data_IF_490504384837
#
_entry.id   IF_490504384837
#
_cell.length_a   1.000
_cell.length_b   1.000
_cell.length_c   1.000
_cell.angle_alpha   90.00
_cell.angle_beta   90.00
_cell.angle_gamma   90.00
#
_symmetry.space_group_name_H-M   'P 1'
#
loop_
_entity.id
_entity.type
_entity.pdbx_description
1 polymer ?
#
# COMPACT_ATOMS: atom_id res chain seq x y z
N UNK A 1 60.73 33.30 -46.81
CA UNK A 1 61.14 31.97 -46.27
C UNK A 1 61.69 31.57 -44.92
N UNK A 2 61.72 32.42 -44.77
CA UNK A 2 62.13 32.86 -42.79
C UNK A 2 60.62 32.25 -41.96
N UNK A 3 59.28 32.74 -42.21
CA UNK A 3 58.34 32.61 -41.60
C UNK A 3 57.93 31.17 -41.82
N UNK A 4 57.97 30.64 -43.15
CA UNK A 4 57.52 29.10 -43.62
C UNK A 4 58.74 28.16 -42.41
N UNK A 5 59.70 28.36 -42.83
CA UNK A 5 60.73 27.58 -41.81
C UNK A 5 60.45 27.60 -40.19
N UNK A 6 60.01 29.03 -39.71
CA UNK A 6 59.70 29.25 -38.25
C UNK A 6 58.36 28.03 -38.06
N UNK A 7 57.11 28.37 -39.01
CA UNK A 7 56.54 27.28 -38.85
C UNK A 7 56.40 25.80 -38.99
N UNK A 8 57.17 25.08 -39.55
CA UNK A 8 57.60 23.98 -39.86
C UNK A 8 58.40 23.63 -38.45
N UNK A 9 59.41 24.50 -37.85
CA UNK A 9 59.72 24.21 -36.54
C UNK A 9 59.01 23.77 -35.20
N UNK A 10 58.41 24.63 -35.40
CA UNK A 10 57.22 24.31 -34.11
C UNK A 10 56.62 23.42 -34.50
N UNK A 11 55.86 23.05 -35.99
CA UNK A 11 55.19 22.05 -36.30
C UNK A 11 56.16 20.56 -35.56
N UNK A 12 57.50 20.46 -35.97
CA UNK A 12 58.02 19.31 -35.64
C UNK A 12 58.10 19.66 -34.64
N UNK A 13 58.36 20.68 -33.32
CA UNK A 13 58.63 20.47 -31.96
C UNK A 13 57.35 20.37 -31.04
N UNK A 14 55.88 20.28 -31.99
CA UNK A 14 54.73 19.82 -31.44
C UNK A 14 54.35 18.08 -31.41
N UNK A 15 54.83 18.09 -32.92
CA UNK A 15 54.75 16.05 -32.66
C UNK A 15 55.54 15.77 -32.44
N UNK A 16 57.07 16.31 -31.68
CA UNK A 16 57.79 15.87 -30.56
C UNK A 16 57.51 15.88 -29.24
N UNK A 17 57.01 16.47 -29.00
CA UNK A 17 56.27 16.64 -27.75
C UNK A 17 55.17 15.56 -27.09
N UNK A 18 54.11 15.76 -28.55
CA UNK A 18 53.17 14.28 -28.67
C UNK A 18 53.61 13.43 -28.46
N UNK A 19 54.72 12.85 -29.58
CA UNK A 19 55.31 11.49 -29.39
C UNK A 19 56.57 11.46 -27.95
N UNK A 20 56.69 12.45 -27.56
CA UNK A 20 57.21 12.04 -26.23
C UNK A 20 56.18 12.11 -25.29
N UNK A 21 55.23 12.67 -25.08
CA UNK A 21 54.16 12.22 -23.95
C UNK A 21 53.24 10.93 -24.16
N UNK A 22 53.46 10.18 -25.67
CA UNK A 22 52.78 9.46 -25.62
C UNK A 22 53.83 7.95 -25.39
N UNK A 23 55.07 8.55 -25.05
CA UNK A 23 55.79 7.06 -24.97
C UNK A 23 56.63 7.62 -23.27
N UNK A 24 56.39 8.35 -22.48
CA UNK A 24 57.09 8.97 -21.41
C UNK A 24 55.45 8.82 -20.61
N UNK A 25 54.25 8.89 -20.50
CA UNK A 25 53.22 8.73 -20.16
C UNK A 25 52.56 6.97 -20.15
N UNK A 26 53.35 6.04 -19.87
CA UNK A 26 52.16 4.68 -20.22
C UNK A 26 50.51 4.91 -19.40
N UNK A 27 49.94 5.09 -20.11
CA UNK A 27 48.40 5.13 -19.66
C UNK A 27 48.36 4.48 -18.25
N UNK A 28 47.43 4.73 -16.97
CA UNK A 28 46.86 4.03 -15.96
C UNK A 28 46.74 2.67 -16.23
N UNK A 29 47.86 1.20 -15.21
CA UNK A 29 47.99 0.17 -15.38
C UNK A 29 46.81 -0.38 -14.74
N UNK A 30 46.07 -0.26 -15.07
CA UNK A 30 44.74 -1.03 -14.54
C UNK A 30 44.65 -2.62 -14.34
N UNK A 31 45.53 -3.17 -14.78
CA UNK A 31 45.66 -4.50 -15.60
C UNK A 31 46.00 -5.40 -14.60
N UNK A 32 46.77 -4.56 -13.39
CA UNK A 32 47.51 -5.70 -12.56
C UNK A 32 46.79 -6.07 -11.15
N UNK A 33 45.73 -5.24 -10.90
CA UNK A 33 44.24 -5.14 -10.00
C UNK A 33 43.70 -6.17 -9.67
N UNK A 34 43.21 -6.60 -11.04
CA UNK A 34 42.48 -7.62 -11.11
C UNK A 34 42.83 -9.30 -10.67
N UNK A 35 44.11 -9.58 -10.88
CA UNK A 35 44.45 -10.71 -10.08
C UNK A 35 44.82 -10.85 -8.39
N UNK A 36 44.91 -9.78 -8.13
CA UNK A 36 44.66 -9.77 -6.65
C UNK A 36 43.25 -9.95 -5.75
N UNK A 37 42.49 -9.59 -6.69
CA UNK A 37 41.22 -9.58 -6.39
C UNK A 37 40.30 -11.30 -6.67
N UNK A 38 40.64 -11.55 -7.94
CA UNK A 38 40.65 -13.22 -7.93
C UNK A 38 40.76 -14.19 -7.05
N UNK A 39 41.93 -13.93 -6.26
CA UNK A 39 42.67 -14.83 -5.19
C UNK A 39 41.95 -14.44 -3.88
N UNK A 40 41.44 -13.09 -3.39
CA UNK A 40 40.71 -13.26 -2.17
C UNK A 40 39.39 -14.03 -2.01
N UNK A 41 38.58 -13.92 -3.14
CA UNK A 41 37.25 -14.59 -4.08
C UNK A 41 37.56 -16.36 -3.65
N UNK A 42 38.77 -17.03 -3.70
CA UNK A 42 38.96 -18.27 -3.61
C UNK A 42 39.53 -18.36 -1.91
N UNK A 43 39.65 -17.69 -1.37
CA UNK A 43 40.22 -18.60 0.18
C UNK A 43 38.68 -18.23 1.22
N UNK A 44 37.44 -17.72 0.58
CA UNK A 44 36.56 -17.52 1.89
C UNK A 44 35.23 -18.30 1.52
N UNK A 45 35.82 -19.82 1.28
CA UNK A 45 34.73 -21.16 1.69
C UNK A 45 35.21 -22.38 2.10
N UNK A 46 36.07 -22.95 3.32
CA UNK A 46 35.77 -23.78 4.28
C UNK A 46 34.46 -22.80 5.14
N UNK A 47 33.06 -23.64 5.10
CA UNK A 47 31.99 -23.47 6.09
C UNK A 47 32.88 -24.02 7.57
N UNK A 48 33.22 -22.80 7.89
CA UNK A 48 32.98 -23.18 9.56
C UNK A 48 32.17 -24.28 9.71
N UNK A 49 32.32 -24.74 10.90
CA UNK A 49 31.27 -26.27 11.98
C UNK A 49 29.87 -25.11 12.17
N UNK A 50 28.63 -25.96 11.75
CA UNK A 50 27.56 -25.76 12.15
C UNK A 50 27.90 -25.60 14.16
N UNK A 51 27.65 -24.04 14.17
CA UNK A 51 27.81 -23.28 15.65
C UNK A 51 26.39 -24.69 16.41
N UNK A 52 26.94 -24.89 17.59
CA UNK A 52 26.16 -25.70 18.46
C UNK A 52 24.68 -25.45 18.34
N UNK A 53 23.35 -26.32 19.01
CA UNK A 53 22.10 -25.52 18.28
C UNK A 53 21.94 -24.79 19.79
N UNK A 54 21.58 -23.90 19.77
CA UNK A 54 21.18 -22.76 20.72
C UNK A 54 20.59 -23.37 21.67
N UNK A 55 20.85 -23.52 23.39
CA UNK A 55 19.79 -23.52 24.61
C UNK A 55 18.33 -23.72 24.34
N UNK A 56 17.41 -24.62 24.64
CA UNK A 56 15.93 -24.51 24.28
C UNK A 56 16.04 -23.37 25.24
N UNK A 57 14.94 -22.72 24.39
CA UNK A 57 13.88 -21.26 25.20
C UNK A 57 13.70 -21.47 26.58
N UNK A 58 13.69 -20.50 27.59
CA UNK A 58 12.80 -20.24 28.92
C UNK A 58 11.19 -20.70 28.71
N UNK A 59 10.83 -21.97 29.32
CA UNK A 59 9.57 -22.02 28.94
C UNK A 59 9.10 -20.58 29.05
N UNK A 60 7.65 -20.28 28.65
CA UNK A 60 7.27 -19.41 28.69
C UNK A 60 6.75 -18.99 30.26
N UNK A 61 5.71 -17.79 30.76
CA UNK A 61 5.17 -17.88 31.61
C UNK A 61 4.30 -18.31 32.08
N UNK A 62 3.78 -18.85 32.84
CA UNK A 62 2.30 -18.81 32.51
C UNK A 62 1.21 -18.02 32.20
N UNK A 63 0.18 -18.21 31.45
CA UNK A 63 -1.17 -17.19 30.93
C UNK A 63 -1.87 -16.31 32.25
N UNK A 64 -2.02 -15.73 31.99
CA UNK A 64 -2.57 -14.41 32.91
C UNK A 64 -4.07 -15.58 33.17
N UNK A 65 -4.39 -14.88 34.55
CA UNK A 65 -5.96 -15.62 34.78
C UNK A 65 -6.93 -15.54 33.88
N UNK A 66 -8.08 -15.93 33.56
CA UNK A 66 -8.93 -16.08 32.35
C UNK A 66 -9.81 -14.60 33.19
N UNK A 67 -10.60 -13.77 32.43
CA UNK A 67 -11.43 -12.90 33.43
C UNK A 67 -12.35 -13.54 33.80
N UNK A 68 -13.07 -12.95 34.97
CA UNK A 68 -13.78 -13.32 35.58
C UNK A 68 -15.15 -13.21 34.64
N UNK A 69 -16.21 -14.15 34.61
CA UNK A 69 -17.73 -14.20 33.73
C UNK A 69 -18.52 -12.71 34.26
N UNK A 70 -18.70 -12.44 33.28
CA UNK A 70 -19.43 -10.93 33.33
C UNK A 70 -20.71 -11.50 34.42
N UNK A 71 -21.05 -10.83 35.42
CA UNK A 71 -22.29 -10.38 36.45
C UNK A 71 -23.61 -10.39 35.71
N UNK A 72 -24.05 -11.16 35.49
CA UNK A 72 -25.52 -11.61 35.50
C UNK A 72 -26.11 -10.48 36.11
N UNK A 73 -27.37 -9.81 35.27
CA UNK A 73 -28.53 -8.81 35.77
C UNK A 73 -28.22 -7.58 35.26
N UNK A 74 -29.39 -7.20 34.68
CA UNK A 74 -30.82 -7.45 34.61
C UNK A 74 -31.36 -6.08 33.43
N UNK A 75 -32.78 -6.53 33.26
CA UNK A 75 -33.78 -6.01 32.40
C UNK A 75 -33.78 -4.85 32.89
N UNK A 76 -33.77 -3.74 32.76
CA UNK A 76 -34.89 -2.27 32.72
C UNK A 76 -35.24 -1.41 31.85
N UNK A 77 -36.38 -1.13 31.24
CA UNK A 77 -36.95 -0.40 30.42
C UNK A 77 -36.64 0.99 30.21
N UNK A 78 -37.33 1.75 29.73
CA UNK A 78 -37.03 3.30 29.08
C UNK A 78 -37.59 4.33 30.12
N UNK A 79 -37.17 5.64 29.84
CA UNK A 79 -37.92 6.61 30.22
C UNK A 79 -37.38 7.80 30.76
N UNK A 80 -37.39 8.78 29.83
CA UNK A 80 -36.96 10.14 30.21
C UNK A 80 -35.88 10.79 30.45
N UNK A 81 -35.74 12.43 29.62
CA UNK A 81 -34.36 13.21 30.60
C UNK A 81 -35.79 14.18 30.98
N UNK A 82 -34.59 15.19 31.85
CA UNK A 82 -34.14 16.84 31.27
C UNK A 82 -33.23 17.20 32.36
N UNK A 83 -32.45 17.89 31.44
CA UNK A 83 -31.74 18.92 31.53
C UNK A 83 -30.73 19.46 33.02
N UNK A 84 -29.72 19.44 32.77
CA UNK A 84 -28.92 21.01 32.95
C UNK A 84 -28.85 21.69 34.23
N UNK A 85 -27.10 21.89 34.56
CA UNK A 85 -26.16 23.24 35.11
C UNK A 85 -25.06 22.93 34.97
N UNK A 86 -24.20 23.78 34.25
CA UNK A 86 -22.85 23.65 34.01
C UNK A 86 -22.50 24.51 35.77
N UNK A 87 -20.75 23.92 35.53
CA UNK A 87 -19.46 24.46 35.22
C UNK A 87 -18.02 24.17 36.29
N UNK A 88 -16.63 24.41 35.99
CA UNK A 88 -15.98 24.30 34.82
C UNK A 88 -14.88 23.08 34.05
N UNK A 89 -14.40 23.27 33.14
CA UNK A 89 -13.25 22.81 32.55
C UNK A 89 -12.29 21.94 33.35
N UNK A 90 -12.30 20.54 32.75
CA UNK A 90 -11.28 19.56 32.62
C UNK A 90 -11.50 18.76 31.26
N UNK A 91 -10.74 19.48 30.21
CA UNK A 91 -10.34 18.15 28.95
C UNK A 91 -11.82 17.77 28.10
N UNK A 92 -11.86 17.53 27.12
CA UNK A 92 -12.80 17.05 26.21
C UNK A 92 -12.51 15.50 26.14
N UNK A 93 -13.07 14.73 26.95
CA UNK A 93 -13.21 13.75 26.44
C UNK A 93 -13.13 12.94 24.91
N UNK A 94 -12.64 11.69 25.35
CA UNK A 94 -12.63 10.77 24.16
C UNK A 94 -14.39 10.88 23.52
N UNK A 95 -14.02 11.11 22.18
CA UNK A 95 -15.34 11.61 21.54
C UNK A 95 -16.01 10.31 21.50
N UNK A 96 -17.23 10.37 21.90
CA UNK A 96 -18.05 8.39 21.63
C UNK A 96 -17.83 8.17 20.33
N UNK A 97 -17.70 7.13 20.38
CA UNK A 97 -18.12 6.48 18.47
C UNK A 97 -19.21 7.17 17.86
N UNK A 98 -19.10 8.22 17.32
CA UNK A 98 -20.14 9.28 16.43
C UNK A 98 -20.23 8.91 14.90
N UNK A 99 -21.47 8.74 14.77
CA UNK A 99 -22.20 8.76 13.48
C UNK A 99 -21.05 9.83 12.55
N UNK A 100 -20.26 9.09 11.79
CA UNK A 100 -19.61 9.80 10.48
C UNK A 100 -20.26 11.19 9.89
N UNK A 101 -20.01 12.44 10.26
CA UNK A 101 -20.35 13.52 9.52
C UNK A 101 -19.96 13.67 8.47
N UNK A 102 -20.98 13.32 7.40
CA UNK A 102 -21.00 13.54 6.21
C UNK A 102 -20.82 15.31 6.26
N UNK A 103 -20.07 16.12 5.51
CA UNK A 103 -19.94 17.22 4.92
C UNK A 103 -20.03 18.05 3.68
N UNK A 104 -19.97 16.97 2.57
CA UNK A 104 -20.14 17.29 1.32
C UNK A 104 -20.52 16.08 0.51
N UNK A 105 -20.86 15.66 -0.72
CA UNK A 105 -20.47 14.56 -1.27
C UNK A 105 -20.34 15.10 -3.37
N UNK A 106 -19.63 14.82 -4.28
CA UNK A 106 -19.41 15.12 -5.42
C UNK A 106 -19.10 13.48 -6.26
N UNK A 107 -19.39 13.61 -7.43
CA UNK A 107 -19.41 12.86 -8.45
C UNK A 107 -18.10 12.78 -9.23
N UNK A 108 -17.13 11.91 -9.13
CA UNK A 108 -16.27 11.69 -10.41
C UNK A 108 -15.85 10.40 -11.28
N UNK A 109 -16.50 10.58 -12.37
CA UNK A 109 -16.28 9.48 -13.33
C UNK A 109 -17.62 8.78 -12.57
N UNK A 110 -17.15 7.30 -12.50
CA UNK A 110 -17.96 6.07 -12.18
C UNK A 110 -18.25 6.43 -10.41
N UNK A 111 -17.24 7.03 -9.60
CA UNK A 111 -16.97 7.18 -8.12
C UNK A 111 -17.74 8.25 -7.57
N UNK A 112 -19.05 7.95 -6.64
CA UNK A 112 -19.44 8.45 -5.14
C UNK A 112 -18.08 8.79 -4.21
N UNK A 113 -18.23 10.53 -4.72
CA UNK A 113 -16.91 10.94 -3.01
C UNK A 113 -17.55 11.31 -1.74
N UNK A 114 -17.44 10.83 -1.13
CA UNK A 114 -18.18 11.55 0.39
C UNK A 114 -17.01 12.12 1.05
N UNK A 115 -17.47 13.40 1.59
CA UNK A 115 -16.30 14.11 2.60
C UNK A 115 -16.99 14.08 4.06
N UNK A 116 -16.09 14.17 4.51
CA UNK A 116 -16.92 13.11 6.40
C UNK A 116 -15.42 14.55 6.82
N UNK A 117 -16.63 14.97 7.60
CA UNK A 117 -15.45 16.18 8.92
C UNK A 117 -14.26 15.89 9.39
N UNK A 118 -13.59 15.12 9.26
CA UNK A 118 -12.33 15.00 9.66
C UNK A 118 -11.14 15.55 8.48
N UNK A 119 -11.99 15.66 7.50
CA UNK A 119 -10.99 16.20 5.66
C UNK A 119 -10.60 17.57 6.16
N UNK A 120 -11.10 18.15 6.93
CA UNK A 120 -11.20 19.54 6.82
C UNK A 120 -10.48 20.08 8.10
N UNK A 121 -9.99 18.74 9.14
CA UNK A 121 -8.91 19.33 9.80
C UNK A 121 -7.63 19.49 9.66
N UNK A 122 -7.44 20.82 10.27
CA UNK A 122 -5.74 20.99 10.24
C UNK A 122 -4.51 19.63 10.33
N UNK A 123 -3.77 19.40 9.98
CA UNK A 123 -2.93 18.53 9.79
C UNK A 123 -1.57 18.65 10.68
N UNK A 124 -1.51 20.30 11.37
CA UNK A 124 -0.85 21.00 12.21
C UNK A 124 0.57 21.39 11.02
N UNK A 125 0.05 21.78 10.00
CA UNK A 125 0.80 22.17 8.69
C UNK A 125 0.54 23.26 8.14
N UNK A 126 -0.58 23.36 8.35
CA UNK A 126 -1.66 24.65 8.07
C UNK A 126 -2.42 24.22 6.61
N UNK A 127 -2.18 22.80 6.50
CA UNK A 127 -3.22 22.04 5.58
C UNK A 127 -4.33 21.48 6.11
N UNK A 128 -4.98 20.69 5.06
CA UNK A 128 -6.03 19.67 5.28
C UNK A 128 -5.94 18.87 4.46
N UNK A 129 -6.78 17.22 4.74
CA UNK A 129 -6.65 16.37 3.67
C UNK A 129 -7.35 16.84 2.77
N UNK A 130 -8.71 17.16 2.66
CA UNK A 130 -9.46 17.91 1.44
C UNK A 130 -8.89 18.84 0.83
N UNK A 131 -7.56 19.52 0.88
CA UNK A 131 -6.78 20.28 0.01
C UNK A 131 -5.49 19.78 -0.90
N UNK A 132 -5.62 18.60 -0.26
CA UNK A 132 -4.66 17.75 -1.23
C UNK A 132 -5.15 16.87 -1.80
N UNK A 133 -6.19 16.19 -1.51
CA UNK A 133 -7.03 15.34 -2.43
C UNK A 133 -8.15 15.55 -3.05
N UNK A 134 -8.08 17.12 -3.38
CA UNK A 134 -9.12 17.72 -4.56
C UNK A 134 -7.98 18.16 -5.68
N UNK A 135 -7.09 17.98 -5.78
CA UNK A 135 -5.59 17.61 -6.57
C UNK A 135 -5.76 16.51 -7.37
N UNK A 136 -6.29 15.07 -6.53
CA UNK A 136 -6.19 14.00 -7.20
C UNK A 136 -7.21 13.81 -8.61
N UNK A 137 -6.92 13.10 -9.49
CA UNK A 137 -7.90 12.58 -10.29
C UNK A 137 -8.15 11.46 -10.29
N UNK A 138 -9.22 11.18 -10.26
CA UNK A 138 -10.07 10.01 -9.67
C UNK A 138 -11.15 9.36 -10.72
N UNK A 139 -9.91 7.84 -11.73
CA UNK A 139 -9.81 7.43 -12.94
C UNK A 139 -10.93 6.48 -12.43
N UNK A 140 -11.61 6.48 -13.84
CA UNK A 140 -12.95 5.24 -13.65
C UNK A 140 -12.32 3.92 -13.46
N UNK A 141 -12.49 2.64 -13.26
CA UNK A 141 -11.96 1.54 -12.96
C UNK A 141 -11.84 0.85 -14.22
N UNK A 142 -10.34 0.57 -14.46
CA UNK A 142 -9.82 -0.12 -15.43
C UNK A 142 -9.07 -1.33 -15.31
N UNK A 143 -9.87 -2.36 -15.24
CA UNK A 143 -9.24 -3.78 -14.99
C UNK A 143 -8.34 -4.49 -15.63
N UNK A 144 -8.71 -4.33 -16.87
CA UNK A 144 -7.86 -4.54 -18.48
C UNK A 144 -6.14 -3.82 -18.38
N UNK A 145 -6.48 -3.04 -18.05
CA UNK A 145 -5.19 -1.95 -17.72
C UNK A 145 -4.38 -2.73 -17.00
N UNK A 146 -4.49 -3.16 -15.82
CA UNK A 146 -3.91 -3.41 -14.65
C UNK A 146 -4.32 -5.18 -14.28
N UNK A 147 -3.38 -5.70 -14.99
CA UNK A 147 -3.12 -7.36 -14.59
C UNK A 147 -2.12 -7.73 -13.83
N UNK A 148 -1.39 -6.69 -13.36
CA UNK A 148 -0.46 -6.76 -12.30
C UNK A 148 -0.46 -5.61 -11.57
N UNK A 149 -0.14 -6.01 -10.23
CA UNK A 149 -0.72 -5.21 -8.82
C UNK A 149 0.81 -4.21 -9.28
N UNK A 150 -0.01 -2.74 -8.46
CA UNK A 150 0.50 -1.71 -8.55
C UNK A 150 1.96 -1.51 -7.59
N UNK A 151 2.71 -2.96 -7.58
CA UNK A 151 4.30 -2.48 -7.27
C UNK A 151 5.09 -2.92 -7.89
N UNK A 152 4.46 -3.06 -9.42
CA UNK A 152 5.29 -3.84 -10.42
C UNK A 152 5.34 -2.67 -11.45
N UNK A 153 6.28 -2.16 -12.55
CA UNK A 153 6.07 -1.61 -13.94
C UNK A 153 5.04 -1.84 -14.66
N UNK A 154 4.34 -0.99 -14.71
CA UNK A 154 2.73 -2.00 -16.11
C UNK A 154 3.01 -1.24 -16.99
N UNK A 155 3.34 -1.37 -18.58
CA UNK A 155 3.65 -1.03 -19.56
C UNK A 155 1.66 -0.61 -20.09
N UNK A 156 0.93 -1.25 -19.58
CA UNK A 156 -0.04 -0.92 -20.29
C UNK A 156 -0.60 0.87 -19.44
N UNK A 157 -0.25 1.11 -18.84
CA UNK A 157 -0.25 2.45 -17.90
C UNK A 157 0.94 3.37 -18.26
N UNK A 158 1.39 3.63 -19.35
CA UNK A 158 2.07 4.75 -19.70
C UNK A 158 2.69 5.97 -18.49
N UNK A 159 1.42 6.43 -17.81
CA UNK A 159 1.10 7.69 -17.05
C UNK A 159 1.60 7.07 -15.45
N UNK A 160 1.77 5.78 -15.63
CA UNK A 160 2.17 5.02 -13.91
C UNK A 160 3.86 5.40 -13.90
N UNK A 161 4.21 5.57 -13.12
CA UNK A 161 5.95 6.29 -13.17
C UNK A 161 6.52 5.02 -12.89
N UNK A 162 7.71 5.04 -13.49
CA UNK A 162 8.72 3.84 -13.47
C UNK A 162 9.59 4.84 -13.65
N UNK A 163 10.57 4.69 -12.31
CA UNK A 163 12.13 5.21 -11.97
C UNK A 163 13.10 3.98 -11.66
N UNK A 164 14.28 4.30 -12.07
CA UNK A 164 15.56 3.24 -11.59
C UNK A 164 15.45 3.33 -10.04
N UNK A 165 15.29 2.76 -9.77
CA UNK A 165 15.19 2.24 -8.22
C UNK A 165 16.86 2.75 -7.69
N UNK A 166 16.39 3.91 -5.98
CA UNK A 166 17.38 4.23 -5.98
C UNK A 166 19.01 3.51 -4.96
N UNK A 167 18.35 2.09 -4.78
CA UNK A 167 18.88 1.22 -4.13
C UNK A 167 19.88 0.50 -4.99
N UNK A 168 19.64 0.36 -6.28
CA UNK A 168 20.03 -0.66 -6.91
C UNK A 168 19.72 -0.05 -8.61
N UNK A 169 20.84 0.74 -9.41
CA UNK A 169 20.33 0.75 -10.75
C UNK A 169 20.07 -0.17 -11.73
N UNK A 170 19.77 -1.30 -11.52
CA UNK A 170 19.32 -2.78 -12.72
C UNK A 170 18.21 -2.83 -12.64
N UNK A 171 17.36 -2.01 -10.87
CA UNK A 171 15.95 -2.31 -11.15
C UNK A 171 15.21 -1.26 -11.18
N UNK A 172 13.78 -1.74 -11.73
CA UNK A 172 12.94 -0.52 -11.74
C UNK A 172 11.72 -0.45 -10.72
N UNK A 173 11.86 0.97 -10.51
CA UNK A 173 10.91 1.25 -8.98
C UNK A 173 9.48 1.86 -9.69
N UNK A 174 8.45 1.35 -9.11
CA UNK A 174 7.08 2.42 -9.09
C UNK A 174 6.96 3.63 -7.97
N UNK A 175 7.62 4.59 -7.84
CA UNK A 175 7.34 5.74 -6.98
C UNK A 175 5.87 6.07 -6.47
N UNK A 176 5.06 5.56 -7.53
CA UNK A 176 3.46 6.13 -6.82
C UNK A 176 2.71 4.45 -6.62
N UNK A 177 2.87 3.54 -6.21
CA UNK A 177 2.83 2.71 -6.34
C UNK A 177 2.36 2.04 -4.71
N UNK A 178 2.43 0.70 -4.34
CA UNK A 178 1.65 0.12 -3.23
C UNK A 178 3.02 -0.97 -2.82
N UNK A 179 3.08 -1.27 -1.71
CA UNK A 179 4.04 -2.59 -0.95
C UNK A 179 2.73 -3.61 -0.80
N UNK A 180 3.30 -4.50 -1.90
CA UNK A 180 2.67 -6.12 -1.50
C UNK A 180 3.35 -6.77 -0.54
N UNK A 181 2.88 -6.78 0.74
CA UNK A 181 3.41 -7.08 1.94
C UNK A 181 2.68 -8.41 2.06
N UNK A 182 2.22 -8.60 3.26
CA UNK A 182 2.27 -10.26 3.95
C UNK A 182 0.68 -10.41 3.32
N UNK A 183 0.17 -11.41 2.60
CA UNK A 183 -1.13 -11.78 2.14
C UNK A 183 -1.06 -12.49 3.54
N UNK A 184 -2.50 -12.58 4.09
CA UNK A 184 -3.10 -13.00 5.15
C UNK A 184 -4.27 -13.95 4.62
N UNK A 185 -4.42 -14.96 4.83
CA UNK A 185 -5.21 -16.26 4.29
C UNK A 185 -6.38 -16.36 5.66
N UNK A 186 -5.63 -15.43 6.64
CA UNK A 186 -6.24 -16.32 8.12
C UNK A 186 -7.69 -15.22 7.87
N UNK A 187 -8.82 -15.98 8.38
CA UNK A 187 -10.03 -15.43 8.13
C UNK A 187 -10.17 -14.89 9.48
N UNK A 188 -10.45 -13.74 9.56
CA UNK A 188 -10.70 -13.68 11.41
C UNK A 188 -11.69 -14.30 12.11
N UNK A 189 -12.43 -14.73 11.26
CA UNK A 189 -13.69 -16.04 11.59
C UNK A 189 -13.05 -17.30 11.69
N UNK A 190 -12.60 -17.75 12.97
CA UNK A 190 -12.89 -18.93 13.19
C UNK A 190 -14.21 -19.83 13.25
N UNK A 191 -15.05 -19.23 13.98
CA UNK A 191 -17.16 -19.32 14.09
C UNK A 191 -17.42 -17.65 13.34
N UNK A 192 -18.54 -17.75 12.38
CA UNK A 192 -19.36 -17.32 11.72
C UNK A 192 -20.21 -16.00 12.58
N UNK A 193 -19.74 -14.96 12.27
CA UNK A 193 -20.17 -13.88 13.02
C UNK A 193 -19.22 -13.16 14.10
N UNK A 194 -18.30 -13.60 14.24
CA UNK A 194 -17.15 -13.22 15.01
C UNK A 194 -16.37 -12.18 13.66
N UNK A 195 -16.29 -11.09 14.88
CA UNK A 195 -16.03 -9.27 14.90
C UNK A 195 -14.24 -10.00 15.08
N UNK A 196 -13.25 -9.32 14.40
CA UNK A 196 -11.86 -9.31 14.70
C UNK A 196 -11.56 -7.90 14.61
N UNK A 197 -10.34 -7.50 15.30
CA UNK A 197 -9.74 -6.17 14.71
C UNK A 197 -8.69 -6.25 13.70
N UNK A 198 -9.11 -4.77 12.89
CA UNK A 198 -8.47 -4.80 12.03
C UNK A 198 -7.58 -3.37 12.22
N UNK A 199 -6.16 -3.50 12.53
CA UNK A 199 -5.63 -2.52 12.47
C UNK A 199 -5.09 -2.32 11.08
N UNK A 200 -5.18 -1.00 10.71
CA UNK A 200 -4.33 -0.35 9.59
C UNK A 200 -3.18 0.45 10.04
N UNK A 201 -1.98 0.10 10.25
CA UNK A 201 -0.80 1.00 10.24
C UNK A 201 -0.93 2.42 9.88
N UNK A 202 -0.03 2.98 10.45
CA UNK A 202 0.19 4.52 10.14
C UNK A 202 1.03 4.73 8.55
N UNK A 203 0.23 5.50 7.53
CA UNK A 203 1.34 5.37 6.17
C UNK A 203 1.07 4.03 5.54
N UNK A 204 0.07 3.24 5.80
CA UNK A 204 -0.28 1.56 5.42
C UNK A 204 -1.84 2.24 4.87
N UNK A 205 -2.55 0.49 4.55
CA UNK A 205 -3.04 0.06 3.51
C UNK A 205 -3.75 -1.02 3.88
N UNK A 206 -5.39 -1.41 3.82
CA UNK A 206 -5.91 -2.53 3.67
C UNK A 206 -6.39 -2.91 2.69
N UNK A 207 -6.14 -3.56 1.76
CA UNK A 207 -6.64 -4.19 0.67
C UNK A 207 -7.59 -5.53 1.31
N UNK A 208 -8.99 -5.34 0.84
CA UNK A 208 -9.72 -7.01 1.51
C UNK A 208 -11.04 -6.96 0.11
N UNK A 209 -10.65 -8.17 -0.40
CA UNK A 209 -11.93 -8.69 -1.25
C UNK A 209 -12.74 -9.80 -0.55
N UNK A 210 -13.86 -9.83 -0.61
CA UNK A 210 -14.83 -10.58 0.51
C UNK A 210 -15.79 -10.40 1.03
N UNK A 211 -16.83 -10.36 2.21
CA UNK A 211 -17.68 -9.93 2.33
C UNK A 211 -17.51 -9.36 3.77
N UNK A 212 -17.98 -8.13 4.08
CA UNK A 212 -17.58 -7.48 5.14
C UNK A 212 -18.90 -6.91 5.92
N UNK A 213 -18.57 -6.55 7.30
CA UNK A 213 -19.65 -5.75 8.11
C UNK A 213 -18.85 -5.30 8.87
N UNK A 214 -18.33 -3.69 9.38
CA UNK A 214 -17.33 -2.79 9.50
C UNK A 214 -18.15 -1.68 10.41
N UNK A 215 -18.88 -1.61 11.59
CA UNK A 215 -19.39 -0.37 11.95
C UNK A 215 -18.37 1.04 11.69
N UNK A 216 -18.94 1.92 11.06
CA UNK A 216 -18.80 3.21 10.50
C UNK A 216 -17.29 3.27 9.72
N UNK A 217 -17.38 2.07 8.96
CA UNK A 217 -16.34 1.90 7.74
C UNK A 217 -17.27 1.50 6.69
N UNK A 218 -18.21 0.57 6.66
CA UNK A 218 -19.15 0.13 5.84
C UNK A 218 -19.43 -1.23 5.84
N UNK A 219 -20.40 -2.02 5.00
CA UNK A 219 -21.42 -3.34 4.75
C UNK A 219 -20.92 -3.89 3.28
N UNK A 220 -20.83 -4.55 2.86
CA UNK A 220 -20.78 -5.59 1.71
C UNK A 220 -21.39 -7.36 1.98
N UNK A 221 -22.02 -7.30 1.10
CA UNK A 221 -22.25 -9.22 0.88
C UNK A 221 -22.78 -9.68 -0.48
N UNK A 222 -21.90 -10.73 -0.72
CA UNK A 222 -22.25 -11.29 -2.22
C UNK A 222 -23.36 -12.28 -1.88
N UNK A 223 -24.58 -11.75 -1.71
CA UNK A 223 -26.07 -12.49 -1.41
C UNK A 223 -26.80 -13.45 -3.09
N UNK A 224 -25.44 -13.63 -3.59
CA UNK A 224 -25.79 -14.64 -4.83
C UNK A 224 -26.18 -13.53 -6.18
N UNK A 225 -25.73 -12.06 -6.01
CA UNK A 225 -26.37 -11.06 -6.70
C UNK A 225 -25.13 -11.27 -7.84
N UNK A 226 -23.91 -11.88 -7.48
CA UNK A 226 -23.13 -11.90 -8.51
C UNK A 226 -22.25 -10.28 -8.84
N UNK A 227 -22.33 -9.76 -7.83
CA UNK A 227 -21.80 -8.21 -7.51
C UNK A 227 -20.35 -8.76 -6.40
N UNK A 228 -18.94 -8.87 -6.23
CA UNK A 228 -18.30 -9.39 -5.43
C UNK A 228 -17.94 -7.87 -4.55
N UNK A 229 -17.51 -7.87 -3.37
CA UNK A 229 -16.95 -6.87 -2.55
C UNK A 229 -16.03 -6.90 -2.47
N UNK A 230 -15.13 -5.22 -2.43
CA UNK A 230 -13.94 -5.14 -2.47
C UNK A 230 -13.69 -3.71 -1.06
N UNK A 231 -13.00 -3.50 -0.38
CA UNK A 231 -12.49 -2.58 0.72
C UNK A 231 -11.40 -2.33 0.62
N UNK A 232 -11.06 -0.77 0.60
CA UNK A 232 -9.59 -0.33 0.74
C UNK A 232 -9.54 0.62 1.76
N UNK A 233 -9.10 0.61 2.69
CA UNK A 233 -8.97 1.40 3.97
C UNK A 233 -7.35 1.81 4.15
N UNK A 234 -7.36 3.02 3.79
CA UNK A 234 -5.92 3.90 3.41
C UNK A 234 -5.73 4.58 5.05
N UNK A 235 -5.06 4.35 5.64
CA UNK A 235 -4.51 5.07 6.80
C UNK A 235 -3.56 6.27 6.48
N UNK A 236 -4.11 7.65 5.67
CA UNK A 236 -2.93 8.60 5.68
C UNK A 236 -1.94 9.47 7.06
N UNK A 237 -2.57 9.15 8.35
CA UNK A 237 -2.55 9.72 9.53
C UNK A 237 -1.08 8.83 9.81
N UNK A 238 -0.39 9.49 10.88
CA UNK A 238 0.73 8.77 11.68
C UNK A 238 0.38 7.98 12.62
N UNK A 239 -0.82 7.36 13.23
CA UNK A 239 -1.17 6.99 14.58
C UNK A 239 -2.05 5.76 13.36
N UNK A 240 -2.24 4.42 14.17
CA UNK A 240 -2.60 2.87 13.52
C UNK A 240 -4.10 3.56 13.79
N UNK A 241 -4.63 3.30 12.79
CA UNK A 241 -6.67 2.98 12.57
C UNK A 241 -6.80 1.61 13.12
N UNK A 242 -7.98 1.62 13.74
CA UNK A 242 -7.97 0.34 14.46
C UNK A 242 -9.49 0.70 14.62
N UNK A 243 -9.73 -1.11 13.63
CA UNK A 243 -11.70 -0.81 13.27
C UNK A 243 -11.53 -2.41 13.70
N UNK A 244 -13.16 -2.26 14.58
CA UNK A 244 -13.46 -3.82 14.84
C UNK A 244 -14.51 -4.52 13.90
N UNK A 245 -14.74 -5.21 13.31
CA UNK A 245 -15.63 -5.73 12.49
C UNK A 245 -15.63 -7.16 11.60
N UNK A 246 -16.64 -7.32 11.14
CA UNK A 246 -16.86 -9.11 10.38
C UNK A 246 -16.34 -8.95 8.82
N UNK A 247 -15.43 -9.62 8.89
CA UNK A 247 -14.89 -10.17 7.49
C UNK A 247 -14.96 -11.86 6.71
N UNK A 248 -15.54 -12.10 5.97
CA UNK A 248 -15.73 -13.29 5.66
C UNK A 248 -15.54 -13.60 4.64
N UNK A 249 -15.42 -14.74 4.13
CA UNK A 249 -14.81 -15.44 2.97
C UNK A 249 -13.62 -14.82 1.97
N UNK A 250 -12.56 -14.09 2.70
CA UNK A 250 -12.34 -12.97 1.87
C UNK A 250 -10.63 -13.27 2.12
N UNK A 251 -10.36 -12.68 0.90
CA UNK A 251 -8.99 -12.23 0.75
C UNK A 251 -8.37 -10.96 1.40
N UNK A 252 -7.06 -10.82 2.17
CA UNK A 252 -6.86 -9.80 2.99
C UNK A 252 -4.99 -9.63 2.90
N UNK A 253 -4.76 -8.59 2.54
CA UNK A 253 -3.56 -7.94 1.75
C UNK A 253 -3.33 -6.63 2.87
N UNK A 254 -2.32 -6.42 3.47
CA UNK A 254 -1.58 -5.57 4.55
C UNK A 254 -0.39 -4.87 3.20
N UNK A 255 -0.28 -3.52 3.62
CA UNK A 255 1.27 -2.91 2.97
C UNK A 255 0.97 -1.44 3.15
N UNK A 256 2.81 -0.87 3.01
CA UNK A 256 2.72 0.72 2.76
C UNK A 256 2.49 1.44 0.86
N UNK A 257 1.85 2.24 1.22
CA UNK A 257 1.71 3.26 0.27
C UNK A 257 3.47 3.75 -0.12
N UNK A 258 3.33 4.37 -1.23
CA UNK A 258 5.18 4.92 -1.23
C UNK A 258 4.86 6.14 -1.41
N UNK A 259 4.01 6.59 -2.13
CA UNK A 259 3.47 8.35 -2.27
C UNK A 259 2.85 8.90 -1.48
N UNK A 260 2.29 9.14 -0.54
CA UNK A 260 1.14 9.80 -0.15
C UNK A 260 -0.08 10.79 -0.81
N UNK A 261 1.22 11.97 -1.96
CA UNK A 261 1.11 12.89 -2.94
C UNK A 261 0.09 11.87 -4.38
N UNK A 262 0.80 10.86 -4.37
CA UNK A 262 0.00 10.54 -5.98
C UNK A 262 -0.57 9.33 -5.42
N UNK A 263 -1.66 9.03 -4.49
CA UNK A 263 -2.79 7.94 -3.75
C UNK A 263 -3.48 7.82 -4.58
N UNK A 264 -3.98 8.68 -5.39
CA UNK A 264 -5.24 8.77 -6.73
C UNK A 264 -4.15 7.46 -7.72
N UNK A 265 -3.40 7.86 -7.92
CA UNK A 265 -2.64 6.11 -9.10
C UNK A 265 -2.51 5.14 -8.18
N UNK A 266 -2.05 4.76 -7.32
CA UNK A 266 -1.64 3.72 -6.00
C UNK A 266 -3.17 3.14 -6.22
N UNK A 267 -4.42 4.01 -5.66
CA UNK A 267 -5.67 3.54 -5.76
C UNK A 267 -6.31 2.92 -6.55
N UNK A 268 -6.22 3.79 -8.11
CA UNK A 268 -6.43 3.35 -9.11
C UNK A 268 -6.25 1.83 -9.71
N UNK A 269 -4.75 1.98 -9.24
CA UNK A 269 -4.02 0.64 -9.90
C UNK A 269 -4.35 -0.56 -8.93
N UNK A 270 -4.39 -0.59 -7.77
CA UNK A 270 -4.69 -1.65 -6.75
C UNK A 270 -6.52 -1.81 -7.11
N UNK A 271 -7.61 -1.09 -6.56
CA UNK A 271 -9.11 -1.46 -7.50
C UNK A 271 -9.59 -2.00 -8.65
N UNK A 272 -8.42 -1.29 -9.56
CA UNK A 272 -8.31 -2.20 -10.94
C UNK A 272 -8.26 -3.15 -11.08
N UNK A 273 -6.85 -3.61 -10.29
CA UNK A 273 -6.20 -4.73 -10.68
C UNK A 273 -7.13 -5.74 -9.92
N UNK A 274 -7.56 -5.45 -8.65
CA UNK A 274 -8.36 -6.24 -7.68
C UNK A 274 -9.93 -6.92 -8.25
N UNK A 275 -10.19 -5.75 -9.20
CA UNK A 275 -11.19 -6.10 -9.74
C UNK A 275 -11.30 -6.83 -11.12
N UNK A 276 -9.96 -6.82 -11.73
CA UNK A 276 -9.82 -7.85 -12.66
C UNK A 276 -9.42 -9.55 -11.99
N UNK A 277 -8.92 -9.60 -11.01
CA UNK A 277 -8.62 -10.46 -10.31
C UNK A 277 -10.08 -11.18 -10.21
N UNK A 278 -10.79 -10.20 -9.41
CA UNK A 278 -12.26 -11.20 -8.89
C UNK A 278 -13.01 -11.25 -10.43
N UNK A 279 -12.81 -10.69 -11.22
CA UNK A 279 -13.67 -11.00 -12.73
C UNK A 279 -12.82 -12.30 -13.08
N UNK A 280 -12.37 -13.06 -12.67
CA UNK A 280 -11.06 -13.69 -13.49
C UNK A 280 -10.73 -13.53 -14.60
N UNK A 281 -10.42 -12.40 -14.81
CA UNK A 281 -9.60 -11.69 -16.11
C UNK A 281 -8.16 -12.35 -16.32
N UNK A 282 -7.38 -11.95 -17.26
CA UNK A 282 -6.23 -12.30 -17.54
C UNK A 282 -5.49 -11.33 -16.47
N UNK A 283 -4.92 -11.95 -15.53
CA UNK A 283 -3.44 -11.41 -14.93
C UNK A 283 -2.49 -11.88 -14.59
N UNK A 284 -1.78 -11.79 -14.12
CA UNK A 284 -0.31 -12.23 -13.61
C UNK A 284 -0.84 -13.20 -12.95
N UNK A 285 -1.92 -13.21 -11.80
CA UNK A 285 -1.93 -14.73 -10.62
C UNK A 285 -3.22 -15.56 -11.49
N UNK A 286 -3.60 -15.22 -12.46
CA UNK A 286 -3.75 -16.02 -13.79
C UNK A 286 -4.30 -16.13 -14.78
N UNK A 287 -2.82 -16.28 -15.52
CA UNK A 287 -2.41 -16.46 -16.93
C UNK A 287 -3.54 -17.41 -18.08
N UNK A 288 -4.22 -18.20 -17.54
CA UNK A 288 -5.10 -19.25 -17.85
C UNK A 288 -6.53 -18.80 -18.02
N UNK A 289 -7.02 -18.14 -17.43
CA UNK A 289 -8.53 -17.78 -16.60
C UNK A 289 -8.89 -19.21 -15.66
N UNK A 290 -8.55 -20.29 -15.37
CA UNK A 290 -8.60 -21.07 -14.57
C UNK A 290 -8.41 -21.09 -13.08
N UNK A 291 -7.96 -20.21 -12.51
CA UNK A 291 -7.60 -19.77 -11.26
C UNK A 291 -8.27 -18.59 -10.67
N UNK A 292 -9.64 -18.50 -10.20
CA UNK A 292 -9.83 -17.40 -9.66
C UNK A 292 -9.37 -16.97 -8.42
N UNK A 293 -8.61 -15.90 -8.43
CA UNK A 293 -8.14 -14.92 -7.82
C UNK A 293 -8.42 -13.85 -6.35
N UNK A 294 -9.94 -13.77 -6.75
CA UNK A 294 -10.87 -12.57 -6.22
C UNK A 294 -11.23 -13.87 -5.07
N UNK A 295 -11.20 -13.48 -4.19
CA UNK A 295 -11.85 -14.51 -2.61
C UNK A 295 -13.87 -14.58 -2.63
N UNK A 296 -14.61 -13.34 -2.76
CA UNK A 296 -16.59 -13.70 -2.41
C UNK A 296 -16.41 -14.26 -4.06
N UNK A 297 -15.47 -14.21 -4.63
CA UNK A 297 -16.03 -14.38 -6.55
C UNK A 297 -15.26 -15.39 -6.70
N UNK A 298 -14.66 -16.59 -5.77
CA UNK A 298 -14.07 -17.79 -6.11
C UNK A 298 -14.41 -18.57 -7.05
N UNK A 299 -15.10 -18.41 -7.74
CA UNK A 299 -15.58 -19.72 -8.81
C UNK A 299 -15.31 -19.03 -10.28
N UNK A 300 -14.53 -19.45 -11.41
CA UNK A 300 -14.58 -19.20 -12.95
C UNK A 300 -16.36 -18.28 -13.38
N UNK A 301 -16.54 -17.06 -13.44
CA UNK A 301 -17.67 -16.49 -13.72
C UNK A 301 -18.33 -16.38 -12.48
N UNK A 302 -18.11 -16.05 -11.22
CA UNK A 302 -18.39 -16.36 -9.71
C UNK A 302 -19.11 -14.81 -9.86
N UNK A 303 -18.43 -13.80 -10.15
CA UNK A 303 -18.71 -12.34 -10.31
C UNK A 303 -18.75 -11.77 -11.86
N UNK A 304 -19.83 -11.06 -11.70
CA UNK A 304 -20.02 -10.16 -12.79
C UNK A 304 -19.62 -8.84 -12.37
N UNK A 305 -19.67 -7.99 -11.71
CA UNK A 305 -19.32 -7.31 -11.08
C UNK A 305 -18.67 -7.01 -9.95
N UNK A 306 -18.03 -5.94 -9.07
CA UNK A 306 -17.68 -5.59 -7.91
C UNK A 306 -17.99 -3.96 -7.69
N UNK A 307 -18.48 -4.44 -6.44
CA UNK A 307 -18.39 -3.45 -5.31
C UNK A 307 -17.04 -2.75 -4.86
N UNK A 308 -16.70 -1.83 -5.02
CA UNK A 308 -15.47 -0.73 -4.34
C UNK A 308 -15.67 0.52 -3.25
N UNK A 309 -15.61 0.14 -2.30
CA UNK A 309 -15.32 0.72 -1.10
C UNK A 309 -14.17 1.23 -0.97
N UNK A 310 -13.41 2.25 -0.93
CA UNK A 310 -12.15 3.13 -0.24
C UNK A 310 -12.69 4.44 0.79
N UNK A 311 -12.06 3.72 2.08
CA UNK A 311 -11.88 5.18 2.90
C UNK A 311 -10.90 5.21 3.21
N UNK A 312 -10.60 6.64 3.06
CA UNK A 312 -9.33 7.37 4.17
C UNK A 312 -9.63 7.97 5.28
N UNK A 313 -8.80 7.63 6.26
CA UNK A 313 -8.38 7.69 7.57
C UNK A 313 -7.11 8.29 8.14
N UNK A 314 -7.10 8.97 9.10
CA UNK A 314 -6.16 9.31 10.11
C UNK A 314 -6.04 8.81 11.50
N UNK A 315 -5.32 7.66 11.56
CA UNK A 315 -6.13 6.72 13.02
C UNK A 315 -7.78 6.66 12.68
N UNK A 316 -8.43 6.64 13.47
CA UNK A 316 -9.81 6.24 13.87
C UNK A 316 -10.36 7.58 13.10
N UNK A 317 -10.19 8.62 12.63
CA UNK A 317 -10.95 9.43 12.49
C UNK A 317 -10.96 9.57 10.98
N UNK A 318 -12.49 9.21 10.41
CA UNK A 318 -12.56 9.12 8.67
C UNK A 318 -12.36 10.14 8.24
N UNK A 319 -11.86 10.04 6.85
CA UNK A 319 -11.51 11.58 5.89
C UNK A 319 -12.40 11.52 4.65
N UNK A 320 -12.19 10.85 3.52
CA UNK A 320 -12.95 10.55 2.74
C UNK A 320 -13.51 8.94 2.07
N UNK A 321 -14.68 8.77 2.17
CA UNK A 321 -15.28 7.80 1.54
C UNK A 321 -15.40 8.04 -0.12
N UNK A 322 -14.93 7.02 -0.62
CA UNK A 322 -14.96 6.51 -2.42
C UNK A 322 -16.15 5.62 -2.41
N UNK A 323 -16.68 5.20 -3.42
CA UNK A 323 -18.10 4.14 -3.43
C UNK A 323 -18.24 3.95 -5.28
N UNK A 324 -17.92 2.91 -5.64
CA UNK A 324 -18.20 2.41 -7.11
C UNK A 324 -18.67 1.41 -6.96
N UNK A 325 -19.32 1.20 -8.24
CA UNK A 325 -20.14 -0.65 -8.55
C UNK A 325 -19.36 -0.79 -10.22
N UNK A 326 -18.39 -1.40 -10.34
CA UNK A 326 -17.61 -1.85 -11.86
C UNK A 326 -18.86 -3.36 -12.21
N UNK A 327 -19.56 -3.15 -13.31
CA UNK A 327 -20.14 -4.60 -14.20
C UNK A 327 -20.04 -4.29 -15.27
N UNK A 328 -19.43 -5.55 -15.95
CA UNK A 328 -19.34 -5.99 -17.32
C UNK A 328 -19.95 -6.42 -17.65
#
# INVERSE_FOLDING_TARGET
>A
MRKILWLILIVIVFLAVLAFLWFVWPGPQIANTVNMLSEIKNQAAVAGPQGPAGPAGPQGPAGPAGPQGPAGQNQVSAVTVPAATAEPAVQPAVQPAGAQVIVGSSQSNDWTLTWLAGADFDRGDGTTFRQDAEKWTWRAIAPELWPTFPNEPNPLVPEFPVVTCADDPTKQCVPDGLEYANPESNFCQQLAGEACRVPVASESYLYYSGDYDIPGVGSCSENGTGIGCMLVVINVGKVTSDYTGIFNQGFRLHGRYFNGNALDMAIWGLTSEGTNKMLNMNSKLNPTGIQNAGANCSVPEGCKGVHIQVLFTSGNEPLMGLETTFTR
#
